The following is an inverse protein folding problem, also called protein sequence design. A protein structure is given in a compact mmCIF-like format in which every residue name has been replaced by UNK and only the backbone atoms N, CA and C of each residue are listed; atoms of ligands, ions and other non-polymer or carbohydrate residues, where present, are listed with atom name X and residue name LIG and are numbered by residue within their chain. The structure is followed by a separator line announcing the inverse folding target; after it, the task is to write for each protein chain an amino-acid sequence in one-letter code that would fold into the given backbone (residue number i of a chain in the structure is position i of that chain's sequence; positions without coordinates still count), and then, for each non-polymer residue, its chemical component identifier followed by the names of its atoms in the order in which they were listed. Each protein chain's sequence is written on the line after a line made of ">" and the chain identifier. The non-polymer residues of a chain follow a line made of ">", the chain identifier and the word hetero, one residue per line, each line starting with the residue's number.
data_IF_450029087144
#
_entry.id   IF_450029087144
#
_cell.length_a   1.000
_cell.length_b   1.000
_cell.length_c   1.000
_cell.angle_alpha   90.00
_cell.angle_beta   90.00
_cell.angle_gamma   90.00
#
_symmetry.space_group_name_H-M   'P 1'
#
loop_
_entity.id
_entity.type
_entity.pdbx_description
1 polymer ?
#
# COMPACT_ATOMS: atom_id res chain seq x y z
N UNK A 1 7.34 41.64 36.19
CA UNK A 1 6.29 41.47 35.23
C UNK A 1 7.81 40.86 34.54
N UNK A 2 8.25 39.81 35.28
CA UNK A 2 9.89 39.07 35.12
C UNK A 2 9.50 37.88 34.65
N UNK A 3 9.07 37.13 35.08
CA UNK A 3 8.73 35.48 34.74
C UNK A 3 7.77 35.36 33.37
N UNK A 4 7.29 36.03 32.90
CA UNK A 4 7.33 35.74 31.63
C UNK A 4 8.07 36.09 30.95
N UNK A 5 9.32 36.65 30.71
CA UNK A 5 10.40 36.66 29.73
C UNK A 5 11.09 35.56 29.69
N UNK A 6 11.22 34.72 31.37
CA UNK A 6 11.96 34.04 31.15
C UNK A 6 11.16 32.58 30.74
N UNK A 7 9.77 32.57 30.55
CA UNK A 7 8.89 31.48 30.22
C UNK A 7 8.36 31.39 28.89
N UNK A 8 9.07 32.57 28.26
CA UNK A 8 9.01 32.83 26.87
C UNK A 8 10.08 32.16 26.33
N UNK A 9 11.34 32.40 26.89
CA UNK A 9 12.46 32.49 26.64
C UNK A 9 12.46 30.43 26.34
N UNK A 10 12.37 30.07 27.66
CA UNK A 10 12.16 28.46 28.01
C UNK A 10 11.22 28.05 26.67
N UNK A 11 10.06 28.68 26.38
CA UNK A 11 8.89 27.63 25.15
C UNK A 11 9.39 27.90 23.92
N UNK A 12 9.92 29.04 23.89
CA UNK A 12 11.05 29.03 22.09
C UNK A 12 12.14 28.37 22.50
N UNK A 13 12.92 27.76 23.42
CA UNK A 13 13.97 26.75 23.14
C UNK A 13 13.20 25.11 23.12
N UNK A 14 12.00 25.41 23.65
CA UNK A 14 11.39 23.83 23.57
C UNK A 14 10.50 23.91 22.32
N UNK A 15 10.33 24.91 21.55
CA UNK A 15 9.66 24.71 20.04
C UNK A 15 10.77 24.45 19.50
N UNK A 16 12.40 25.21 19.42
CA UNK A 16 13.17 24.71 18.96
C UNK A 16 13.69 23.39 18.78
N UNK A 17 13.66 22.58 20.17
CA UNK A 17 14.18 21.42 20.43
C UNK A 17 12.79 20.64 19.70
N UNK A 18 11.71 20.49 19.41
CA UNK A 18 10.49 19.96 18.80
C UNK A 18 10.50 20.30 17.44
N UNK A 19 10.94 21.05 16.79
CA UNK A 19 10.81 21.42 15.73
C UNK A 19 11.86 20.35 14.97
N UNK A 20 13.61 20.16 15.84
CA UNK A 20 14.56 19.58 15.60
C UNK A 20 13.81 18.34 15.79
N UNK A 21 13.44 17.91 16.58
CA UNK A 21 13.28 16.83 17.11
C UNK A 21 12.59 15.61 15.74
N UNK A 22 11.39 16.56 15.38
CA UNK A 22 10.20 16.33 13.99
C UNK A 22 11.16 16.45 12.81
N UNK A 23 11.94 16.79 12.63
CA UNK A 23 12.82 16.97 11.75
C UNK A 23 13.61 15.77 11.35
N UNK A 24 14.04 15.51 12.47
CA UNK A 24 15.18 14.09 12.53
C UNK A 24 13.93 12.97 12.50
N UNK A 25 12.76 13.09 13.05
CA UNK A 25 11.59 11.42 12.97
C UNK A 25 11.20 11.75 11.78
N UNK A 26 10.97 12.86 10.76
CA UNK A 26 10.55 13.30 9.74
C UNK A 26 11.66 12.27 8.77
N UNK A 27 12.87 12.50 9.01
CA UNK A 27 14.18 11.90 7.91
C UNK A 27 14.22 10.52 8.47
N UNK A 28 13.99 9.76 9.45
CA UNK A 28 13.93 9.27 9.82
C UNK A 28 12.84 7.52 9.54
N UNK A 29 11.74 8.37 9.26
CA UNK A 29 10.75 7.90 8.34
C UNK A 29 10.75 7.60 7.17
N UNK A 30 11.16 8.55 6.30
CA UNK A 30 11.64 8.83 4.81
C UNK A 30 12.99 7.91 4.60
N UNK A 31 13.58 7.39 5.74
CA UNK A 31 14.77 6.67 5.89
C UNK A 31 13.98 5.29 5.71
N UNK A 32 13.29 5.14 7.15
CA UNK A 32 12.85 3.54 7.33
C UNK A 32 11.92 3.15 5.69
N UNK A 33 10.53 4.18 5.50
CA UNK A 33 9.66 4.08 4.08
C UNK A 33 10.07 4.48 2.71
N UNK A 34 11.17 5.12 2.89
CA UNK A 34 10.98 5.74 1.32
C UNK A 34 12.18 5.55 1.19
N UNK A 35 12.93 4.48 1.75
CA UNK A 35 14.65 4.00 1.54
C UNK A 35 14.74 2.74 0.98
N UNK A 36 13.63 1.94 1.21
CA UNK A 36 13.59 0.78 0.96
C UNK A 36 13.26 0.50 -0.60
N UNK A 37 13.35 1.31 -1.46
CA UNK A 37 12.45 1.12 -3.09
C UNK A 37 13.11 0.35 -3.67
N UNK A 38 14.79 -0.03 -3.48
CA UNK A 38 15.62 -0.14 -4.65
C UNK A 38 16.66 -1.28 -4.32
N UNK A 39 16.50 -1.79 -3.47
CA UNK A 39 17.16 -2.80 -2.85
C UNK A 39 16.75 -4.00 -2.53
N UNK A 40 16.55 -5.01 -3.12
CA UNK A 40 16.96 -6.45 -2.98
C UNK A 40 15.71 -7.44 -2.78
N UNK A 41 14.99 -8.20 -3.96
CA UNK A 41 14.48 -9.13 -3.56
C UNK A 41 13.19 -8.56 -3.88
N UNK A 42 12.50 -8.49 -5.20
CA UNK A 42 11.67 -8.88 -5.39
C UNK A 42 11.25 -10.08 -5.44
N UNK A 43 10.45 -10.32 -4.50
CA UNK A 43 9.20 -11.51 -4.47
C UNK A 43 9.39 -12.09 -5.80
N UNK A 44 9.92 -13.37 -5.87
CA UNK A 44 10.32 -14.06 -7.35
C UNK A 44 9.43 -14.12 -8.18
N UNK A 45 8.04 -13.78 -7.61
CA UNK A 45 6.91 -14.26 -8.38
C UNK A 45 6.86 -13.74 -9.97
N UNK A 46 7.73 -12.41 -10.34
CA UNK A 46 7.75 -11.61 -11.64
C UNK A 46 8.70 -11.99 -12.53
N UNK A 47 10.09 -12.33 -11.51
CA UNK A 47 11.30 -12.66 -12.16
C UNK A 47 10.98 -14.11 -12.86
N UNK A 48 10.54 -15.29 -12.60
CA UNK A 48 10.29 -16.64 -12.79
C UNK A 48 9.31 -16.00 -14.32
N UNK A 49 8.24 -15.09 -14.53
CA UNK A 49 7.53 -15.21 -15.47
C UNK A 49 8.52 -14.26 -16.66
N UNK A 50 9.23 -13.64 -16.28
CA UNK A 50 10.24 -12.62 -17.21
C UNK A 50 11.38 -14.19 -17.59
N UNK A 51 11.73 -14.75 -16.75
CA UNK A 51 12.76 -15.96 -17.32
C UNK A 51 11.93 -17.26 -18.35
N UNK A 52 10.82 -17.18 -17.91
CA UNK A 52 9.77 -17.81 -18.70
C UNK A 52 9.79 -17.75 -20.42
N UNK A 53 9.33 -16.35 -20.12
CA UNK A 53 9.31 -15.35 -21.37
C UNK A 53 10.77 -15.27 -22.22
N UNK A 54 11.51 -14.51 -21.38
CA UNK A 54 12.97 -14.65 -22.26
C UNK A 54 13.55 -16.29 -22.67
N UNK A 55 12.80 -17.67 -22.00
CA UNK A 55 13.54 -18.78 -22.44
C UNK A 55 12.34 -19.45 -23.55
N UNK A 56 11.21 -18.67 -23.75
CA UNK A 56 10.07 -18.97 -25.31
C UNK A 56 10.62 -18.03 -26.19
N UNK A 57 11.96 -17.53 -26.18
CA UNK A 57 12.23 -16.28 -26.96
C UNK A 57 11.00 -14.81 -27.21
N UNK A 58 10.42 -14.93 -26.31
CA UNK A 58 9.48 -13.54 -26.06
C UNK A 58 9.72 -12.72 -25.38
N UNK A 59 11.14 -12.61 -24.85
CA UNK A 59 11.63 -11.79 -23.36
C UNK A 59 11.54 -9.93 -23.60
N UNK A 60 10.96 -9.49 -25.04
CA UNK A 60 10.43 -8.06 -25.02
C UNK A 60 9.31 -8.17 -24.72
N UNK A 61 7.78 -9.22 -23.88
CA UNK A 61 7.22 -9.08 -23.68
C UNK A 61 7.39 -8.81 -21.77
N UNK A 62 8.61 -9.14 -21.16
CA UNK A 62 9.28 -8.95 -20.13
C UNK A 62 9.87 -7.75 -19.72
N UNK A 63 10.39 -7.00 -20.75
CA UNK A 63 11.02 -5.59 -20.70
C UNK A 63 9.85 -4.86 -19.77
N UNK A 64 8.70 -4.47 -20.32
CA UNK A 64 7.93 -3.35 -19.53
C UNK A 64 7.49 -3.74 -18.00
N UNK A 65 7.81 -4.82 -17.48
CA UNK A 65 7.91 -5.29 -16.16
C UNK A 65 9.21 -4.85 -15.65
N UNK A 66 10.00 -4.92 -16.17
CA UNK A 66 11.16 -4.80 -15.42
C UNK A 66 11.41 -2.87 -15.53
N UNK A 67 10.66 -2.73 -16.35
CA UNK A 67 11.06 -1.09 -15.91
C UNK A 67 9.61 -0.92 -15.06
N UNK A 68 8.83 -1.88 -14.55
CA UNK A 68 7.73 -1.03 -13.52
C UNK A 68 6.15 -0.54 -13.89
N UNK A 69 6.30 -1.16 -15.84
CA UNK A 69 4.94 -0.57 -16.37
C UNK A 69 4.74 -1.86 -16.93
N UNK A 70 2.99 -1.52 -17.32
CA UNK A 70 2.09 -2.91 -17.44
C UNK A 70 2.21 -3.15 -18.84
N UNK A 71 2.44 -3.82 -19.41
CA UNK A 71 2.33 -4.22 -20.88
C UNK A 71 0.92 -4.17 -21.06
N UNK A 72 0.61 -3.66 -22.59
CA UNK A 72 -1.10 -3.28 -23.24
C UNK A 72 -1.46 -4.38 -23.56
N UNK A 73 -2.63 -4.33 -23.33
CA UNK A 73 -3.69 -5.81 -24.31
C UNK A 73 -3.43 -5.75 -25.57
N UNK A 74 -3.47 -3.94 -26.32
CA UNK A 74 -3.35 -4.40 -27.45
C UNK A 74 -1.95 -4.12 -28.17
N UNK A 75 -0.58 -4.56 -27.40
CA UNK A 75 0.37 -4.90 -27.89
C UNK A 75 1.03 -6.37 -27.55
N UNK A 76 0.10 -6.61 -26.30
CA UNK A 76 0.06 -8.25 -26.78
C UNK A 76 -0.81 -9.12 -27.48
N UNK A 77 -1.63 -8.54 -28.00
CA UNK A 77 -2.88 -9.14 -28.85
C UNK A 77 -1.83 -9.17 -30.24
N UNK A 78 -0.97 -7.91 -30.37
CA UNK A 78 -0.28 -8.40 -31.67
C UNK A 78 0.98 -9.16 -31.64
N UNK A 79 1.60 -8.96 -30.56
CA UNK A 79 2.70 -10.02 -30.68
C UNK A 79 2.18 -12.06 -30.56
N UNK A 80 0.92 -12.07 -30.20
CA UNK A 80 0.19 -12.99 -30.13
C UNK A 80 -1.01 -13.59 -31.59
N UNK A 81 -0.67 -12.74 -32.45
CA UNK A 81 -1.66 -12.96 -33.62
C UNK A 81 -1.24 -14.20 -34.31
N UNK A 82 -0.10 -14.32 -34.30
CA UNK A 82 0.61 -15.35 -35.84
C UNK A 82 0.75 -16.88 -34.44
N UNK A 83 0.34 -16.91 -33.35
CA UNK A 83 0.71 -17.86 -32.27
C UNK A 83 -0.73 -18.87 -32.49
N UNK A 84 -0.07 -20.03 -31.99
CA UNK A 84 -1.35 -21.39 -32.12
C UNK A 84 -1.86 -20.37 -30.37
N UNK A 85 -3.67 -20.84 -30.63
CA UNK A 85 -4.47 -20.28 -29.56
C UNK A 85 -3.94 -20.76 -27.91
N UNK A 86 -3.53 -22.17 -27.81
CA UNK A 86 -2.84 -22.83 -26.83
C UNK A 86 -1.47 -21.87 -26.01
N UNK A 87 -0.89 -21.63 -27.06
CA UNK A 87 0.94 -20.85 -27.07
C UNK A 87 0.09 -19.38 -26.02
N UNK A 88 -0.69 -18.79 -26.95
CA UNK A 88 -1.42 -17.31 -27.28
C UNK A 88 -1.82 -17.21 -25.44
N UNK A 89 -2.60 -18.20 -25.11
CA UNK A 89 -3.16 -18.61 -24.01
C UNK A 89 -2.42 -18.21 -22.57
N UNK A 90 -1.12 -19.18 -22.78
CA UNK A 90 -0.36 -19.39 -22.23
C UNK A 90 0.52 -18.39 -21.75
N UNK A 91 1.11 -17.35 -22.61
CA UNK A 91 1.37 -16.59 -22.84
C UNK A 91 0.77 -15.16 -21.65
N UNK A 92 -0.30 -15.14 -22.54
CA UNK A 92 -1.38 -14.24 -21.65
C UNK A 92 -1.45 -14.78 -20.39
N UNK A 93 -1.21 -15.06 -19.83
CA UNK A 93 -1.63 -15.89 -18.41
C UNK A 93 -0.10 -15.33 -18.13
N UNK A 94 1.24 -15.58 -18.16
CA UNK A 94 2.21 -14.91 -17.79
C UNK A 94 2.42 -13.23 -17.48
N UNK A 95 1.98 -12.75 -18.91
CA UNK A 95 1.75 -11.43 -19.12
C UNK A 95 0.77 -10.96 -17.91
N UNK A 96 -0.26 -11.72 -17.55
CA UNK A 96 -1.21 -11.22 -16.93
C UNK A 96 -1.05 -11.22 -15.11
N UNK A 97 -0.23 -12.16 -14.86
CA UNK A 97 0.35 -12.14 -13.69
C UNK A 97 1.40 -10.97 -13.44
N UNK A 98 2.77 -10.53 -15.31
CA UNK A 98 3.61 -9.74 -14.31
C UNK A 98 2.60 -8.37 -14.14
N UNK A 99 1.62 -8.23 -15.07
CA UNK A 99 0.90 -6.51 -14.79
C UNK A 99 0.31 -6.87 -13.70
N UNK A 100 -0.36 -7.81 -13.01
CA UNK A 100 -0.84 -7.91 -11.52
C UNK A 100 0.23 -7.46 -10.41
N UNK A 101 1.39 -8.19 -10.56
CA UNK A 101 2.74 -7.74 -10.05
C UNK A 101 2.68 -6.28 -9.90
N UNK A 102 3.13 -5.90 -10.79
CA UNK A 102 3.06 -4.47 -11.27
C UNK A 102 2.27 -3.58 -10.79
N UNK A 103 0.97 -3.69 -10.61
CA UNK A 103 -0.35 -3.18 -9.92
C UNK A 103 0.04 -3.39 -8.65
N UNK A 104 0.23 -4.46 -8.17
CA UNK A 104 0.21 -5.05 -6.52
C UNK A 104 1.49 -3.78 -5.93
N UNK A 105 2.51 -3.67 -6.75
CA UNK A 105 3.64 -3.05 -5.99
C UNK A 105 3.23 -1.43 -5.96
N UNK A 106 2.69 -1.29 -6.93
CA UNK A 106 1.86 -0.32 -7.03
C UNK A 106 0.96 0.75 -5.51
N UNK A 107 0.18 -0.40 -5.16
CA UNK A 107 -0.94 -0.27 -4.62
C UNK A 107 -0.03 -0.12 -3.36
N UNK A 108 0.96 -0.91 -2.82
CA UNK A 108 1.93 -1.39 -1.69
C UNK A 108 2.70 0.43 -1.58
N UNK A 109 3.11 0.76 -2.26
CA UNK A 109 4.03 1.92 -2.40
C UNK A 109 2.73 2.84 -1.62
N UNK A 110 1.31 2.46 -2.72
CA UNK A 110 0.33 3.89 -2.25
C UNK A 110 0.27 3.71 -0.96
N UNK A 111 -0.29 2.54 -0.87
CA UNK A 111 -0.41 2.67 0.61
C UNK A 111 0.20 2.53 2.18
N UNK A 112 1.60 2.75 1.35
CA UNK A 112 2.28 3.07 2.28
C UNK A 112 2.57 4.64 2.63
N UNK A 113 2.88 5.12 1.66
CA UNK A 113 2.68 6.86 1.47
C UNK A 113 1.33 6.88 1.99
N UNK A 114 -0.14 6.35 2.05
CA UNK A 114 -0.75 7.35 2.64
C UNK A 114 -0.79 7.35 4.19
N UNK A 115 -0.81 8.44 4.52
CA UNK A 115 -1.31 8.52 6.12
C UNK A 115 -2.21 7.98 6.85
N UNK A 116 -2.41 6.90 7.64
CA UNK A 116 -3.64 6.37 8.21
C UNK A 116 -4.86 7.58 8.34
N UNK A 117 -6.23 7.09 8.06
CA UNK A 117 -7.19 7.91 8.66
C UNK A 117 -7.48 7.90 9.84
N UNK A 118 -7.60 8.73 10.65
CA UNK A 118 -8.09 9.21 11.68
C UNK A 118 -8.89 8.12 12.11
N UNK A 119 -9.89 7.76 11.57
CA UNK A 119 -11.62 7.37 11.16
C UNK A 119 -10.57 5.63 11.56
N UNK A 120 -9.97 5.50 10.80
CA UNK A 120 -9.34 3.80 11.05
C UNK A 120 -8.89 3.38 12.43
N UNK A 121 -8.02 4.07 13.11
CA UNK A 121 -8.44 4.41 14.39
C UNK A 121 -9.24 3.44 15.24
N UNK A 122 -9.94 3.86 15.37
CA UNK A 122 -11.17 3.64 15.55
C UNK A 122 -12.36 2.49 15.78
N UNK A 123 -12.06 2.04 14.24
CA UNK A 123 -13.06 1.12 13.33
C UNK A 123 -12.89 -0.43 14.01
N UNK A 124 -12.06 -0.71 14.38
CA UNK A 124 -12.44 -1.49 16.00
C UNK A 124 -12.96 -2.00 17.09
N UNK A 125 -13.20 -0.93 17.20
CA UNK A 125 -13.84 -0.37 18.62
C UNK A 125 -15.41 -0.28 18.09
N UNK A 126 -15.74 0.17 17.12
CA UNK A 126 -17.44 0.27 16.75
C UNK A 126 -17.89 -1.15 15.93
N UNK A 127 -16.97 -1.85 15.62
CA UNK A 127 -17.08 -3.56 15.25
C UNK A 127 -17.32 -4.34 16.64
N UNK A 128 -16.49 -3.93 17.73
CA UNK A 128 -16.51 -4.51 18.92
C UNK A 128 -17.48 -4.44 19.64
N UNK A 129 -17.99 -3.17 19.75
CA UNK A 129 -19.57 -2.99 20.71
C UNK A 129 -20.38 -3.23 20.24
N UNK A 130 -20.99 -4.19 19.49
CA UNK A 130 -22.11 -4.70 18.79
C UNK A 130 -22.97 -5.87 19.74
N UNK A 131 -21.44 -6.29 20.57
CA UNK A 131 -22.01 -7.16 21.44
C UNK A 131 -22.67 -7.25 23.28
N UNK A 132 -22.76 -5.92 23.47
CA UNK A 132 -23.39 -5.79 25.06
C UNK A 132 -24.31 -4.53 25.12
N UNK A 133 -25.19 -4.41 23.30
CA UNK A 133 -26.22 -3.61 23.72
C UNK A 133 -27.14 -4.23 24.76
N UNK A 134 -26.93 -4.44 26.10
CA UNK A 134 -28.04 -4.86 26.94
C UNK A 134 -29.24 -3.47 26.44
N UNK A 135 -30.38 -3.95 25.70
CA UNK A 135 -31.57 -3.58 25.08
C UNK A 135 -31.96 -3.32 26.51
N UNK A 136 -32.16 -2.49 27.50
CA UNK A 136 -33.03 -2.42 28.15
C UNK A 136 -34.97 -2.30 27.56
N UNK A 137 -34.90 -3.36 27.39
CA UNK A 137 -36.89 -3.69 26.92
C UNK A 137 -37.13 -3.45 27.87
N UNK A 138 -37.72 -2.38 28.36
CA UNK A 138 -39.12 -1.66 29.56
C UNK A 138 -39.74 -2.84 28.74
N UNK A 139 -40.26 -3.82 30.09
CA UNK A 139 -41.10 -4.51 29.18
C UNK A 139 -42.74 -3.56 29.88
N UNK A 140 -43.14 -3.60 29.17
CA UNK A 140 -44.92 -3.04 28.87
C UNK A 140 -45.40 -3.82 29.40
N UNK A 141 -46.00 -4.13 30.36
CA UNK A 141 -46.85 -4.97 31.11
C UNK A 141 -48.20 -4.58 31.80
N UNK A 142 -48.60 -3.95 30.75
CA UNK A 142 -50.42 -3.79 30.84
C UNK A 142 -51.28 -4.79 30.98
N UNK A 143 -51.61 -4.56 32.72
CA UNK A 143 -52.56 -5.00 33.42
C UNK A 143 -52.76 -5.34 34.45
N UNK A 144 -54.05 -5.33 35.57
CA UNK A 144 -54.70 -6.01 36.91
C UNK A 144 -54.12 -5.60 37.71
N UNK A 145 -55.02 -4.44 38.06
CA UNK A 145 -56.16 -4.52 39.41
C UNK A 145 -56.70 -3.42 39.93
#
# INVERSE_FOLDING_TARGET
>A
MEADANQDFQDYWNEIRIIQETKRLDEFLDEEYGGRDDEVEGDGEGLAETEWLAAAGLGQLGEPFLEGKELSETDLTTALSLMAPHQAQAIRRRVDTLNHTVRQRARQHRARHRKPDIRDVFRDYENSSTGSRSRSATPDSLDSA
#
